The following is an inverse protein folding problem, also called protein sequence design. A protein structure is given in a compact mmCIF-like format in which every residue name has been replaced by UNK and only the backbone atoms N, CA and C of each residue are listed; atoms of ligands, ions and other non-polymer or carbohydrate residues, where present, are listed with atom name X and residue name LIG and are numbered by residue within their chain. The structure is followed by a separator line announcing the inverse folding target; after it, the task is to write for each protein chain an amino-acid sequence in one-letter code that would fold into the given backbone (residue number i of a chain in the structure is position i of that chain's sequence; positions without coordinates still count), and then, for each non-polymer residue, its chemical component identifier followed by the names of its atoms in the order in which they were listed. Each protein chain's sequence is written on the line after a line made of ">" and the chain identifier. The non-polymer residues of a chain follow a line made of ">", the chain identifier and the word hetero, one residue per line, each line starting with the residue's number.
data_IF_062816962334
#
_entry.id   IF_062816962334
#
_cell.length_a   1.000
_cell.length_b   1.000
_cell.length_c   1.000
_cell.angle_alpha   90.00
_cell.angle_beta   90.00
_cell.angle_gamma   90.00
#
_symmetry.space_group_name_H-M   'P 1'
#
loop_
_entity.id
_entity.type
_entity.pdbx_description
1 polymer ?
#
# COMPACT_ATOMS: atom_id res chain seq x y z
N UNK A 1 -1.44 -17.01 2.80
CA UNK A 1 -1.61 -15.97 1.20
C UNK A 1 -0.17 -15.75 1.48
N UNK A 2 0.48 -15.78 -0.02
CA UNK A 2 1.82 -15.07 -0.29
C UNK A 2 1.54 -13.56 -1.22
N UNK A 3 1.61 -12.80 -0.47
CA UNK A 3 1.71 -11.61 -1.47
C UNK A 3 3.21 -11.94 -2.14
N UNK A 4 3.16 -11.39 -3.53
CA UNK A 4 3.97 -11.41 -4.39
C UNK A 4 3.85 -9.39 -4.81
N UNK A 5 5.12 -8.90 -4.30
CA UNK A 5 5.49 -7.63 -5.37
C UNK A 5 5.83 -7.90 -7.02
N UNK A 6 5.61 -7.37 -8.06
CA UNK A 6 6.06 -7.30 -8.89
C UNK A 6 7.23 -6.57 -8.62
N UNK A 7 8.60 -6.28 -9.42
CA UNK A 7 9.58 -5.47 -9.76
C UNK A 7 9.48 -4.03 -9.79
N UNK A 8 8.62 -3.88 -10.93
CA UNK A 8 8.03 -2.61 -11.02
C UNK A 8 7.39 -1.91 -9.89
N UNK A 9 6.55 -2.52 -9.20
CA UNK A 9 6.21 -1.87 -8.23
C UNK A 9 7.36 -2.13 -6.98
N UNK A 10 7.96 -2.71 -6.72
CA UNK A 10 9.13 -2.88 -5.59
C UNK A 10 9.94 -1.55 -6.04
N UNK A 11 10.56 -0.60 -7.44
CA UNK A 11 10.97 0.34 -7.62
C UNK A 11 10.02 1.46 -7.22
N UNK A 12 8.78 1.79 -7.35
CA UNK A 12 7.98 2.56 -7.04
C UNK A 12 7.65 2.92 -5.51
N UNK A 13 7.05 1.97 -4.87
CA UNK A 13 6.66 1.88 -3.50
C UNK A 13 7.29 2.98 -2.87
N UNK A 14 8.67 2.68 -2.73
CA UNK A 14 9.91 3.34 -1.88
C UNK A 14 10.01 5.39 -2.78
N UNK A 15 10.07 5.08 -3.92
CA UNK A 15 9.67 6.80 -4.30
C UNK A 15 7.96 7.35 -3.63
N UNK A 16 7.05 6.30 -3.17
CA UNK A 16 5.67 7.06 -2.88
C UNK A 16 5.92 6.69 -1.33
N UNK A 17 6.60 6.44 -0.44
CA UNK A 17 6.92 7.15 0.72
C UNK A 17 6.41 5.37 1.43
N UNK A 18 6.44 4.03 1.13
CA UNK A 18 5.49 2.92 1.53
C UNK A 18 7.03 2.25 1.29
N UNK A 19 6.71 1.27 2.77
CA UNK A 19 7.37 -0.04 3.02
C UNK A 19 7.05 -1.26 1.85
N UNK A 20 7.86 -1.94 2.09
CA UNK A 20 6.99 -3.25 1.39
C UNK A 20 6.23 -4.12 2.91
N UNK A 21 7.02 -4.20 3.75
CA UNK A 21 5.86 -4.68 5.15
C UNK A 21 4.85 -3.35 4.94
N UNK A 22 4.78 -2.63 4.34
CA UNK A 22 3.33 -2.12 4.74
C UNK A 22 2.36 -2.25 4.06
N UNK A 23 3.12 -2.35 2.35
CA UNK A 23 2.10 -3.32 0.95
C UNK A 23 1.44 -4.38 1.85
N UNK A 24 2.83 -5.14 1.93
CA UNK A 24 1.90 -6.64 2.74
C UNK A 24 0.92 -6.55 3.74
N UNK A 25 1.26 -6.04 4.54
CA UNK A 25 0.33 -5.54 6.09
C UNK A 25 -0.67 -4.95 5.26
N UNK A 26 -0.64 -4.21 4.29
CA UNK A 26 -2.42 -3.66 3.96
C UNK A 26 -2.78 -4.86 2.98
N UNK A 27 -2.16 -5.61 2.11
CA UNK A 27 -2.79 -6.66 1.26
C UNK A 27 -3.72 -7.76 2.15
N UNK A 28 -2.68 -8.13 3.13
CA UNK A 28 -3.06 -9.26 4.51
C UNK A 28 -4.33 -9.21 5.62
N UNK A 29 -4.55 -7.24 5.43
CA UNK A 29 -5.86 -7.10 6.83
C UNK A 29 -6.28 -5.91 6.33
N UNK A 30 -5.90 -4.85 5.19
CA UNK A 30 -6.49 -3.92 4.81
C UNK A 30 -7.95 -3.90 4.75
N UNK A 31 -8.76 -2.74 4.53
CA UNK A 31 -9.88 -2.58 3.90
C UNK A 31 -9.95 -2.80 2.40
N UNK A 32 -10.59 -3.49 1.71
CA UNK A 32 -10.85 -3.97 0.42
C UNK A 32 -11.58 -2.69 -0.34
N UNK A 33 -11.70 -2.55 -1.67
CA UNK A 33 -12.56 -1.92 -2.51
C UNK A 33 -12.16 -2.05 -3.96
N UNK A 34 -13.72 -2.44 -4.53
CA UNK A 34 -13.27 -2.82 -6.17
C UNK A 34 -12.22 -1.75 -6.74
N UNK A 35 -11.38 -2.02 -7.78
CA UNK A 35 -10.44 -1.36 -8.59
C UNK A 35 -10.68 -1.76 -9.78
N UNK A 36 -10.14 -0.61 -10.53
CA UNK A 36 -10.19 -1.09 -12.12
C UNK A 36 -9.67 -2.27 -12.85
N UNK A 37 -9.77 -2.93 -13.94
CA UNK A 37 -10.12 -4.39 -14.20
C UNK A 37 -9.93 -5.86 -13.35
N UNK A 38 -10.67 -5.51 -13.06
CA UNK A 38 -10.88 -7.00 -11.62
C UNK A 38 -9.94 -6.98 -10.78
N UNK A 39 -9.48 -6.23 -10.68
CA UNK A 39 -8.39 -5.84 -9.33
C UNK A 39 -9.35 -5.67 -8.32
N UNK A 40 -8.20 -5.72 -6.83
CA UNK A 40 -8.68 -5.48 -5.48
C UNK A 40 -8.04 -4.68 -4.85
N UNK A 41 -8.63 -3.22 -4.25
CA UNK A 41 -7.76 -2.27 -3.89
C UNK A 41 -8.09 -2.78 -2.44
N UNK A 42 -6.93 -2.57 -2.19
CA UNK A 42 -6.53 -2.88 -0.39
C UNK A 42 -5.91 -1.30 0.27
N UNK A 43 -6.82 -1.20 1.31
CA UNK A 43 -6.44 0.58 2.39
C UNK A 43 -6.20 0.33 3.54
N UNK A 44 -5.14 0.78 4.48
CA UNK A 44 -4.40 0.73 5.51
C UNK A 44 -4.15 2.07 5.98
N UNK A 45 -4.34 2.41 7.10
CA UNK A 45 -3.60 3.35 8.08
C UNK A 45 -2.54 3.10 8.92
N UNK A 46 -1.24 3.83 8.57
CA UNK A 46 -0.04 3.50 9.28
C UNK A 46 0.10 5.05 10.12
N UNK A 47 0.92 4.73 11.29
CA UNK A 47 1.44 5.57 11.98
C UNK A 47 2.29 6.20 10.98
N UNK A 48 2.17 8.15 10.94
CA UNK A 48 3.97 8.75 10.44
C UNK A 48 4.57 9.09 10.58
N UNK A 49 3.99 10.28 12.10
CA UNK A 49 4.29 11.23 12.62
C UNK A 49 5.13 11.99 12.72
N UNK A 50 5.45 12.72 11.26
CA UNK A 50 6.12 13.31 10.62
C UNK A 50 6.09 14.06 9.84
N UNK A 51 7.12 15.27 9.09
CA UNK A 51 6.26 16.79 8.81
C UNK A 51 6.42 16.27 7.30
N UNK A 52 5.55 16.67 6.34
CA UNK A 52 5.76 16.10 4.93
C UNK A 52 5.61 17.83 4.41
N UNK A 53 6.29 18.52 3.36
CA UNK A 53 6.33 19.68 2.91
C UNK A 53 5.60 20.83 3.88
N UNK A 54 6.34 20.94 4.98
CA UNK A 54 5.73 22.11 6.31
C UNK A 54 4.19 22.21 6.79
N UNK A 55 4.21 20.50 7.04
CA UNK A 55 3.13 20.19 7.38
C UNK A 55 3.13 18.72 8.23
N UNK A 56 2.63 18.82 9.72
CA UNK A 56 2.57 17.34 10.24
C UNK A 56 1.42 16.75 10.02
N UNK A 57 1.55 15.97 9.81
CA UNK A 57 0.73 14.63 9.66
C UNK A 57 1.09 13.39 10.63
N UNK A 58 0.18 13.12 11.38
CA UNK A 58 0.27 12.16 12.50
C UNK A 58 0.07 10.20 11.49
N UNK A 59 -0.89 10.03 10.52
CA UNK A 59 -1.06 9.37 9.89
C UNK A 59 -0.61 9.55 8.17
N UNK A 60 0.03 8.13 7.84
CA UNK A 60 -0.07 8.16 6.35
C UNK A 60 -1.40 7.09 5.97
N UNK A 61 -1.52 6.81 4.71
CA UNK A 61 -2.36 6.00 3.80
C UNK A 61 -2.38 5.37 2.63
N UNK A 62 -1.49 3.78 2.88
CA UNK A 62 -1.41 3.37 1.62
C UNK A 62 -2.47 2.62 0.82
N UNK A 63 -2.60 2.47 -0.06
CA UNK A 63 -3.24 1.84 -0.90
C UNK A 63 -2.74 1.31 -1.86
N UNK A 64 -3.15 -0.48 -2.33
CA UNK A 64 -2.26 -1.31 -3.05
C UNK A 64 -3.11 -2.03 -3.45
N UNK A 65 -3.21 -1.91 -5.44
CA UNK A 65 -3.96 -2.99 -5.84
C UNK A 65 -3.62 -3.51 -6.30
N UNK A 66 -4.12 -5.36 -6.24
CA UNK A 66 -3.55 -6.56 -6.41
C UNK A 66 -4.19 -7.40 -7.11
N UNK A 67 -4.34 -8.13 -7.98
CA UNK A 67 -4.85 -9.07 -8.45
C UNK A 67 -4.58 -10.74 -7.61
N UNK A 68 -5.62 -11.56 -7.33
CA UNK A 68 -5.22 -12.74 -7.00
C UNK A 68 -4.78 -13.65 -8.01
N UNK A 69 -3.77 -13.88 -8.34
CA UNK A 69 -3.00 -14.96 -9.08
C UNK A 69 -3.24 -16.26 -8.74
N UNK A 70 -3.98 -17.50 -9.50
CA UNK A 70 -4.66 -19.05 -9.09
C UNK A 70 -3.16 -19.99 -9.78
#
# INVERSE_FOLDING_TARGET
>A
MSVRLHPHAQAILIERGATEAEVITTVEGGTTFPAQLERTGFRRNFPFNAEWRGKFYGTKKVEVIAIKEN
#
